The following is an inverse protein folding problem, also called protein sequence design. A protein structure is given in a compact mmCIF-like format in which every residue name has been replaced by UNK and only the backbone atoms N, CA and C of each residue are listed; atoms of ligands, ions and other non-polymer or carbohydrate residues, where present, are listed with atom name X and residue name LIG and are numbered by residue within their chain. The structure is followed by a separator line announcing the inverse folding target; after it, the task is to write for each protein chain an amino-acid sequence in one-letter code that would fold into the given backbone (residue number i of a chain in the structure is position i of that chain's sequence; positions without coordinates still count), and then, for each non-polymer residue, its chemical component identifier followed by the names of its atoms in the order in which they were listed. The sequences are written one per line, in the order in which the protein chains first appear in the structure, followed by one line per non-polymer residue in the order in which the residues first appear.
data_IF_764937065975
#
_entry.id   IF_764937065975
#
_cell.length_a   1.000
_cell.length_b   1.000
_cell.length_c   1.000
_cell.angle_alpha   90.00
_cell.angle_beta   90.00
_cell.angle_gamma   90.00
#
_symmetry.space_group_name_H-M   'P 1'
#
loop_
_entity.id
_entity.type
_entity.pdbx_description
1 polymer ?
#
# COMPACT_ATOMS: atom_id res chain seq x y z
N UNK A 1 -1.44 -20.29 -1.66
CA UNK A 1 -0.39 -20.92 -0.46
C UNK A 1 1.61 -20.60 -0.55
N UNK A 2 1.81 -20.99 -1.91
CA UNK A 2 3.56 -20.80 -1.80
C UNK A 2 4.31 -19.68 -1.20
N UNK A 3 3.55 -18.30 -2.22
CA UNK A 3 4.18 -17.18 -2.05
C UNK A 3 3.73 -16.62 -0.41
N UNK A 4 2.71 -17.19 0.44
CA UNK A 4 2.28 -16.46 1.89
C UNK A 4 3.08 -17.81 2.54
N UNK A 5 3.58 -18.70 2.42
CA UNK A 5 4.72 -19.82 2.88
C UNK A 5 6.02 -19.30 3.07
N UNK A 6 6.55 -18.64 1.82
CA UNK A 6 8.04 -18.22 1.54
C UNK A 6 8.02 -16.95 2.56
N UNK A 7 6.77 -15.91 2.22
CA UNK A 7 7.07 -14.89 3.51
C UNK A 7 6.82 -14.86 4.50
N UNK A 8 6.13 -16.04 5.33
CA UNK A 8 6.49 -16.02 6.62
C UNK A 8 7.37 -17.21 6.78
N UNK A 9 8.16 -17.67 6.25
CA UNK A 9 9.50 -18.54 6.50
C UNK A 9 10.67 -17.03 6.40
N UNK A 10 10.90 -16.25 5.02
CA UNK A 10 11.63 -15.27 5.19
C UNK A 10 11.35 -14.46 5.86
N UNK A 11 10.37 -13.87 6.77
CA UNK A 11 9.84 -12.67 7.57
C UNK A 11 11.42 -12.37 8.12
N UNK A 12 11.91 -13.49 8.99
CA UNK A 12 13.14 -13.02 9.88
C UNK A 12 14.52 -12.29 9.14
N UNK A 13 14.92 -13.38 7.91
CA UNK A 13 15.46 -12.84 7.09
C UNK A 13 15.18 -11.76 5.96
N UNK A 14 14.01 -11.00 6.02
CA UNK A 14 13.30 -9.93 5.30
C UNK A 14 13.70 -8.51 6.28
N UNK A 15 13.87 -8.86 7.48
CA UNK A 15 14.24 -8.06 8.46
C UNK A 15 15.50 -7.86 9.07
N UNK A 16 16.45 -8.97 8.46
CA UNK A 16 17.90 -8.52 8.58
C UNK A 16 18.01 -7.83 7.45
N UNK A 17 17.66 -8.73 6.56
CA UNK A 17 18.36 -7.84 5.38
C UNK A 17 17.82 -6.42 4.93
N UNK A 18 16.26 -5.97 5.34
CA UNK A 18 16.38 -4.56 5.20
C UNK A 18 17.01 -3.82 6.27
N UNK A 19 17.20 -3.87 7.43
CA UNK A 19 18.10 -3.46 8.35
C UNK A 19 19.89 -3.46 8.22
N UNK A 20 20.08 -4.45 7.61
CA UNK A 20 21.52 -4.17 6.73
C UNK A 20 21.42 -3.61 5.80
N UNK A 21 20.53 -3.71 4.76
CA UNK A 21 20.50 -2.50 3.63
C UNK A 21 20.32 -1.17 4.07
N UNK A 22 19.39 -0.69 5.20
CA UNK A 22 19.49 0.09 5.52
C UNK A 22 20.88 1.32 6.09
N UNK A 23 21.90 -0.01 7.07
CA UNK A 23 23.08 0.47 7.57
C UNK A 23 23.96 0.34 6.47
N UNK A 24 24.03 -0.10 5.37
CA UNK A 24 24.70 0.13 4.01
C UNK A 24 24.30 1.51 3.24
N UNK A 25 23.33 1.47 2.87
CA UNK A 25 23.00 2.97 2.70
C UNK A 25 23.29 4.32 3.55
N UNK A 26 22.98 3.92 4.70
CA UNK A 26 23.70 5.32 5.47
C UNK A 26 25.31 5.34 5.82
N UNK A 27 26.07 4.32 5.48
CA UNK A 27 27.66 4.45 5.68
C UNK A 27 28.17 4.56 4.21
N UNK A 28 27.23 3.96 2.86
CA UNK A 28 28.30 3.64 2.01
C UNK A 28 27.26 4.65 0.94
N UNK A 29 27.55 5.89 1.15
CA UNK A 29 26.94 6.95 0.06
C UNK A 29 27.51 6.91 -1.22
N UNK A 30 26.62 5.91 -2.20
CA UNK A 30 27.10 6.12 -3.69
C UNK A 30 27.81 5.04 -4.28
N UNK A 31 28.25 4.81 -5.60
CA UNK A 31 28.32 3.40 -6.08
C UNK A 31 27.79 2.01 -6.45
N UNK A 32 28.39 1.31 -6.72
CA UNK A 32 27.30 -0.22 -6.67
C UNK A 32 26.87 -0.63 -5.67
N UNK A 33 27.62 -0.12 -4.95
CA UNK A 33 27.00 -0.84 -2.88
C UNK A 33 25.49 -0.69 -2.49
N UNK A 34 25.66 1.21 -2.74
CA UNK A 34 24.33 1.95 -2.85
C UNK A 34 23.56 1.32 -3.86
N UNK A 35 23.58 0.95 -4.86
CA UNK A 35 22.73 0.73 -5.76
C UNK A 35 21.89 -0.57 -5.40
N UNK A 36 23.10 -1.64 -5.09
CA UNK A 36 22.45 -3.37 -4.79
C UNK A 36 21.85 -3.13 -3.10
N UNK A 37 22.55 -2.06 -1.94
CA UNK A 37 21.16 -2.22 -1.20
C UNK A 37 20.07 -1.37 -1.40
N UNK A 38 19.88 -0.38 -2.30
CA UNK A 38 18.58 -0.45 -2.96
C UNK A 38 17.88 -0.81 -3.53
N UNK A 39 18.17 -2.22 -3.91
CA UNK A 39 17.49 -3.40 -4.57
C UNK A 39 16.95 -4.17 -3.50
N UNK A 40 18.17 -4.13 -2.25
CA UNK A 40 17.28 -5.05 -1.45
C UNK A 40 16.73 -4.63 -0.91
N UNK A 41 16.69 -3.56 -0.22
CA UNK A 41 15.20 -2.76 0.60
C UNK A 41 14.31 -2.69 -0.52
N UNK A 42 14.68 -2.16 -1.71
CA UNK A 42 13.06 -2.22 -2.29
C UNK A 42 12.28 -3.93 -2.51
N UNK A 43 12.66 -4.63 -2.39
CA UNK A 43 12.77 -6.12 -2.32
C UNK A 43 12.14 -6.46 -1.15
N UNK A 44 12.48 -6.33 0.34
CA UNK A 44 12.48 -6.05 1.47
C UNK A 44 11.06 -5.36 1.60
N UNK A 45 11.14 -3.97 1.32
CA UNK A 45 9.39 -3.52 1.67
C UNK A 45 8.57 -4.07 1.01
N UNK A 46 8.56 -4.81 -0.47
CA UNK A 46 7.83 -5.31 -1.31
C UNK A 46 7.09 -6.43 0.08
N UNK A 47 8.13 -7.37 0.28
CA UNK A 47 7.85 -8.37 1.13
C UNK A 47 6.86 -8.20 2.56
N UNK A 48 7.26 -6.89 3.02
CA UNK A 48 7.14 -6.46 4.24
C UNK A 48 5.60 -5.84 4.02
N UNK A 49 5.02 -5.57 2.62
CA UNK A 49 4.02 -4.99 2.42
C UNK A 49 2.98 -6.19 2.75
N UNK A 50 3.16 -7.61 2.07
CA UNK A 50 2.76 -8.85 1.91
C UNK A 50 2.33 -9.25 3.23
N UNK A 51 3.89 -9.32 4.05
CA UNK A 51 3.41 -9.93 5.27
C UNK A 51 2.61 -9.06 6.41
N UNK A 52 2.54 -7.93 6.18
CA UNK A 52 1.88 -6.97 7.32
C UNK A 52 0.36 -7.29 6.93
N UNK A 53 -0.06 -7.17 5.19
CA UNK A 53 -1.68 -7.70 4.65
C UNK A 53 -2.07 -8.85 5.36
N UNK A 54 -1.18 -9.73 5.49
CA UNK A 54 -1.80 -11.43 5.77
C UNK A 54 -1.80 -11.19 7.52
N UNK A 55 -1.16 -10.46 7.91
CA UNK A 55 -1.42 -9.86 9.97
C UNK A 55 -2.75 -9.27 9.90
N UNK A 56 -2.78 -8.31 8.71
CA UNK A 56 -4.26 -7.22 8.54
C UNK A 56 -5.41 -8.32 8.43
N UNK A 57 -5.36 -9.66 8.14
CA UNK A 57 -5.90 -10.57 7.67
C UNK A 57 -6.26 -11.70 8.77
N UNK A 58 -5.80 -11.41 10.11
CA UNK A 58 -5.52 -12.66 10.89
C UNK A 58 -5.26 -13.56 10.46
N UNK A 59 -4.35 -13.87 9.39
CA UNK A 59 -4.15 -15.22 9.20
C UNK A 59 -2.71 -15.89 9.45
N UNK A 60 -1.82 -15.18 10.69
CA UNK A 60 -0.68 -15.49 10.64
C UNK A 60 -0.43 -15.88 12.33
N UNK A 61 -1.25 -15.58 13.66
CA UNK A 61 -1.32 -15.77 14.30
C UNK A 61 -2.72 -16.41 14.94
N UNK A 62 -3.08 -17.23 15.83
CA UNK A 62 -4.32 -17.73 16.10
C UNK A 62 -4.89 -16.27 17.00
N UNK A 63 -3.83 -15.67 17.79
CA UNK A 63 -4.66 -14.24 18.17
C UNK A 63 -5.07 -13.47 17.38
N UNK A 64 -6.03 -12.44 17.71
CA UNK A 64 -6.11 -11.42 16.55
C UNK A 64 -5.45 -9.78 17.32
N UNK A 65 -5.41 -10.31 18.42
CA UNK A 65 -4.20 -8.99 19.37
C UNK A 65 -2.99 -8.75 18.83
N UNK A 66 -2.40 -9.81 18.98
CA UNK A 66 -1.26 -10.42 18.26
C UNK A 66 -0.72 -9.95 16.97
N UNK A 67 -1.66 -10.44 15.96
CA UNK A 67 -1.49 -10.43 14.56
C UNK A 67 -1.49 -8.51 14.51
N UNK A 68 -2.81 -7.56 15.12
CA UNK A 68 -2.60 -6.32 14.80
C UNK A 68 -1.28 -6.05 15.20
N UNK A 69 -0.69 -6.27 16.59
CA UNK A 69 0.40 -5.83 16.91
C UNK A 69 1.33 -5.88 16.14
N UNK A 70 1.88 -7.06 15.73
CA UNK A 70 2.91 -6.80 14.54
C UNK A 70 2.77 -6.72 13.49
N UNK A 71 1.26 -6.34 12.89
CA UNK A 71 0.87 -5.70 11.81
C UNK A 71 1.25 -3.97 11.77
N UNK A 72 1.11 -3.50 13.15
CA UNK A 72 1.19 -2.24 13.37
C UNK A 72 2.92 -1.86 13.18
N UNK A 73 3.91 -2.99 13.58
CA UNK A 73 5.04 -3.09 13.71
C UNK A 73 5.73 -2.31 12.61
N UNK A 74 4.97 -3.70 11.71
CA UNK A 74 5.63 -4.16 9.93
C UNK A 74 5.45 -2.64 9.50
N UNK A 75 3.49 -2.27 9.33
CA UNK A 75 3.53 -1.24 8.27
C UNK A 75 4.05 -0.08 9.40
N UNK A 76 4.15 0.08 10.16
CA UNK A 76 4.69 1.54 11.15
C UNK A 76 6.16 1.80 10.59
N UNK A 77 6.87 1.15 11.11
CA UNK A 77 8.11 0.64 10.99
C UNK A 77 8.60 0.49 9.73
N UNK A 78 8.62 -0.42 8.87
CA UNK A 78 9.23 -0.16 7.70
C UNK A 78 8.18 0.56 6.44
N UNK A 79 7.22 0.24 6.49
CA UNK A 79 5.99 1.30 5.56
C UNK A 79 6.43 2.42 5.17
N UNK A 80 5.73 2.88 6.91
CA UNK A 80 5.80 4.56 6.74
C UNK A 80 3.78 4.18 6.94
N UNK A 81 3.39 3.42 7.19
CA UNK A 81 2.18 3.62 7.33
C UNK A 81 1.31 3.67 8.67
N UNK A 82 0.22 3.81 8.52
CA UNK A 82 -1.08 3.30 9.16
C UNK A 82 -1.52 2.07 9.63
N UNK A 83 -1.52 0.98 10.52
CA UNK A 83 -2.33 -0.09 10.33
C UNK A 83 -3.61 0.09 9.93
N UNK A 84 -4.38 1.14 11.00
CA UNK A 84 -5.93 1.28 11.00
C UNK A 84 -6.23 1.83 9.67
N UNK A 85 -5.73 2.87 9.16
CA UNK A 85 -5.86 3.04 7.52
C UNK A 85 -6.12 2.49 6.81
N UNK A 86 -4.71 1.39 6.63
CA UNK A 86 -5.00 0.22 5.70
C UNK A 86 -5.73 -0.72 6.32
N UNK A 87 -6.33 -1.09 7.07
CA UNK A 87 -6.97 -2.42 7.44
C UNK A 87 -8.63 -1.59 7.38
N UNK A 88 -9.00 -0.05 7.49
CA UNK A 88 -10.19 0.37 6.96
C UNK A 88 -10.43 0.55 5.37
N UNK A 89 -9.30 0.94 4.96
CA UNK A 89 -9.52 0.74 3.06
C UNK A 89 -9.54 -0.65 2.54
N UNK A 90 -8.98 -1.27 2.84
CA UNK A 90 -8.72 -2.96 2.63
C UNK A 90 -10.01 -3.80 2.97
N UNK A 91 -10.33 -3.25 3.93
CA UNK A 91 -11.88 -3.67 4.23
C UNK A 91 -12.93 -3.54 3.12
N UNK A 92 -12.63 -2.26 2.94
CA UNK A 92 -13.89 -1.57 1.49
C UNK A 92 -13.69 -2.61 0.53
N UNK A 93 -12.31 -2.78 0.39
CA UNK A 93 -11.76 -3.43 -1.06
C UNK A 93 -12.58 -4.60 -1.01
N UNK A 94 -12.50 -5.15 0.01
CA UNK A 94 -13.28 -6.57 0.22
C UNK A 94 -14.20 -6.88 0.26
N UNK A 95 -15.30 -5.85 0.02
CA UNK A 95 -16.05 -5.94 0.40
C UNK A 95 -17.26 -5.62 -0.64
N UNK A 96 -16.67 -5.39 -1.62
CA UNK A 96 -16.83 -5.58 -3.26
C UNK A 96 -15.58 -5.27 -4.19
N UNK A 97 -14.85 -6.50 -4.62
CA UNK A 97 -13.51 -6.54 -5.33
C UNK A 97 -13.89 -6.12 -6.47
N UNK A 98 -13.20 -5.14 -7.23
CA UNK A 98 -13.23 -4.95 -9.04
C UNK A 98 -14.58 -4.37 -9.26
N UNK A 99 -15.08 -3.42 -8.31
CA UNK A 99 -16.45 -2.95 -8.67
C UNK A 99 -16.21 -1.67 -8.59
N UNK A 100 -16.56 -1.01 -9.95
CA UNK A 100 -16.50 0.33 -10.63
C UNK A 100 -17.32 0.75 -9.38
N UNK A 101 -16.46 2.50 -8.62
CA UNK A 101 -16.82 3.10 -7.85
C UNK A 101 -17.57 2.45 -6.25
N UNK A 102 -17.24 1.05 -6.13
CA UNK A 102 -16.87 0.69 -5.19
C UNK A 102 -15.70 0.14 -4.29
N UNK A 103 -15.24 -0.39 -5.23
CA UNK A 103 -13.45 -0.85 -4.59
C UNK A 103 -13.05 0.25 -4.76
N UNK A 104 -12.29 1.12 -3.76
CA UNK A 104 -11.38 2.28 -3.46
C UNK A 104 -10.39 2.13 -4.58
N UNK A 105 -9.52 0.62 -4.92
CA UNK A 105 -8.40 0.25 -5.44
C UNK A 105 -8.18 0.64 -7.10
N UNK A 106 -9.53 0.79 -7.82
CA UNK A 106 -9.66 1.08 -8.86
C UNK A 106 -10.52 2.19 -9.48
N UNK A 107 -10.70 2.96 -8.58
CA UNK A 107 -10.78 4.53 -8.45
C UNK A 107 -10.24 5.35 -9.72
N UNK A 108 -9.23 5.10 -10.97
CA UNK A 108 -8.37 5.80 -11.39
C UNK A 108 -8.88 6.45 -12.78
N UNK A 109 -10.28 6.75 -12.66
CA UNK A 109 -10.69 6.48 -14.04
C UNK A 109 -10.33 7.95 -14.93
N UNK A 110 -9.25 8.59 -14.85
CA UNK A 110 -8.65 9.40 -15.70
C UNK A 110 -7.40 8.67 -16.79
N UNK A 111 -6.62 8.01 -15.70
CA UNK A 111 -5.11 7.01 -16.38
C UNK A 111 -5.96 6.00 -16.98
N UNK A 112 -6.47 5.35 -16.07
CA UNK A 112 -6.80 3.45 -16.83
C UNK A 112 -8.10 3.57 -16.64
N UNK A 113 -8.30 3.06 -17.92
CA UNK A 113 -9.74 2.79 -18.41
C UNK A 113 -10.32 1.56 -18.14
N UNK A 114 -11.07 1.05 -17.38
CA UNK A 114 -11.20 -0.66 -16.55
C UNK A 114 -12.34 -0.75 -16.64
N UNK A 115 -12.59 -1.99 -17.21
CA UNK A 115 -13.99 -2.85 -17.18
C UNK A 115 -14.43 -2.39 -18.76
N UNK A 116 -15.80 -2.72 -19.01
CA UNK A 116 -16.24 -3.19 -20.49
C UNK A 116 -17.21 -1.47 -20.40
N UNK A 117 -17.64 -0.98 -19.25
CA UNK A 117 -18.72 0.18 -19.31
C UNK A 117 -17.97 1.67 -19.47
N UNK A 118 -17.06 1.78 -18.51
CA UNK A 118 -15.55 2.84 -18.43
C UNK A 118 -15.20 3.56 -19.91
N UNK A 119 -14.38 3.05 -20.66
CA UNK A 119 -14.28 2.54 -21.99
C UNK A 119 -15.36 3.48 -22.96
N UNK A 120 -16.37 2.90 -23.52
CA UNK A 120 -17.83 3.10 -24.03
C UNK A 120 -18.13 4.60 -23.56
N UNK A 121 -18.21 5.54 -22.16
CA UNK A 121 -18.65 5.99 -21.86
C UNK A 121 -17.66 6.78 -22.32
N UNK A 122 -16.36 6.95 -21.86
CA UNK A 122 -15.24 7.87 -22.59
C UNK A 122 -15.06 8.09 -23.92
N UNK A 123 -15.54 7.31 -24.75
CA UNK A 123 -15.42 7.44 -25.95
C UNK A 123 -16.36 8.58 -26.39
N UNK A 124 -17.85 7.65 -25.77
CA UNK A 124 -18.97 8.77 -26.21
C UNK A 124 -19.04 10.52 -26.21
N UNK A 125 -18.29 10.34 -24.73
CA UNK A 125 -17.96 11.97 -24.18
C UNK A 125 -16.94 12.53 -24.51
N UNK A 126 -15.91 11.67 -25.98
CA UNK A 126 -14.84 12.21 -26.43
C UNK A 126 -13.59 12.87 -25.37
N UNK A 127 -13.93 12.24 -24.03
CA UNK A 127 -13.46 12.32 -23.05
C UNK A 127 -11.56 11.67 -22.80
N UNK A 128 -11.10 11.16 -24.55
CA UNK A 128 -9.68 10.03 -24.17
C UNK A 128 -8.62 11.35 -24.03
N UNK A 129 -7.93 11.46 -22.84
CA UNK A 129 -6.91 12.26 -22.70
C UNK A 129 -5.33 11.33 -23.23
N UNK A 130 -5.60 9.90 -22.90
CA UNK A 130 -4.26 9.00 -23.11
C UNK A 130 -4.66 8.15 -24.27
N UNK A 131 -3.06 7.56 -25.08
CA UNK A 131 -3.04 6.52 -25.91
C UNK A 131 -3.60 5.22 -25.00
N UNK A 132 -5.34 5.01 -24.74
CA UNK A 132 -5.54 3.75 -23.48
C UNK A 132 -5.35 2.42 -25.04
N UNK A 133 -5.40 2.68 -25.95
CA UNK A 133 -5.00 0.69 -26.64
C UNK A 133 -3.46 -0.10 -26.61
N UNK A 134 -3.05 1.35 -25.61
CA UNK A 134 -1.55 1.14 -25.37
C UNK A 134 -1.39 0.82 -23.78
N UNK A 135 -2.39 1.38 -22.80
CA UNK A 135 -2.54 0.61 -21.69
C UNK A 135 -1.57 -0.27 -21.07
N UNK A 136 -2.00 -1.24 -21.47
CA UNK A 136 -1.30 -2.59 -20.80
C UNK A 136 0.35 -2.20 -21.08
N UNK A 137 1.25 -1.47 -21.89
CA UNK A 137 2.31 -1.42 -22.22
C UNK A 137 2.87 -0.58 -20.66
N UNK A 138 1.93 0.59 -20.82
CA UNK A 138 2.55 1.90 -19.43
C UNK A 138 1.46 1.30 -18.14
N UNK A 139 0.52 0.37 -17.92
CA UNK A 139 0.13 0.15 -16.80
C UNK A 139 1.33 -0.17 -15.84
N UNK A 140 2.21 -1.56 -16.24
CA UNK A 140 2.75 -1.79 -15.14
C UNK A 140 3.94 -0.78 -14.84
N UNK A 141 4.72 0.29 -14.97
CA UNK A 141 5.72 1.25 -15.11
C UNK A 141 4.62 2.58 -14.33
N UNK A 142 3.53 2.55 -14.16
CA UNK A 142 2.88 3.71 -14.17
C UNK A 142 1.88 3.11 -12.66
N UNK A 143 1.03 2.10 -12.44
CA UNK A 143 0.20 2.28 -11.74
C UNK A 143 1.24 1.78 -10.31
N UNK A 144 1.88 0.58 -10.09
CA UNK A 144 2.39 0.69 -9.00
C UNK A 144 3.08 1.90 -7.90
N UNK A 145 4.11 3.06 -9.10
CA UNK A 145 4.63 4.12 -8.80
C UNK A 145 3.09 4.52 -8.16
N UNK A 146 2.18 5.20 -8.80
CA UNK A 146 1.28 5.80 -8.57
C UNK A 146 0.35 5.66 -7.84
N UNK A 147 0.39 4.15 -7.12
CA UNK A 147 -0.58 3.69 -6.37
C UNK A 147 -0.06 3.81 -5.01
N UNK A 148 1.22 3.00 -4.48
CA UNK A 148 1.67 2.86 -3.59
C UNK A 148 2.37 4.13 -2.88
N UNK A 149 3.56 4.35 -3.54
CA UNK A 149 4.49 5.97 -3.42
C UNK A 149 3.62 6.85 -3.31
N UNK A 150 2.51 7.34 -4.20
CA UNK A 150 1.84 8.44 -3.98
C UNK A 150 0.21 8.69 -3.73
N UNK A 151 -0.15 7.43 -4.00
CA UNK A 151 -1.81 7.77 -3.65
C UNK A 151 -2.33 7.39 -2.51
N UNK A 152 -1.45 6.24 -2.17
CA UNK A 152 -1.58 5.93 -0.49
C UNK A 152 -0.89 6.37 0.60
N UNK A 153 0.15 7.32 -0.16
CA UNK A 153 0.69 8.45 1.24
C UNK A 153 -0.12 9.45 1.32
N UNK A 154 -0.30 10.01 0.16
CA UNK A 154 -1.57 10.76 0.28
C UNK A 154 -3.02 10.85 1.00
N UNK A 155 -3.24 9.79 1.01
CA UNK A 155 -4.41 9.14 1.65
C UNK A 155 -4.71 9.08 3.20
N UNK A 156 -3.36 8.31 3.56
CA UNK A 156 -2.63 8.01 4.96
C UNK A 156 -2.89 9.80 5.79
N UNK A 157 -2.10 10.69 4.59
CA UNK A 157 -1.56 12.00 5.29
C UNK A 157 -3.17 12.31 5.73
N UNK A 158 -4.13 12.71 4.50
CA UNK A 158 -5.53 12.33 4.66
C UNK A 158 -5.70 12.02 5.81
N UNK A 159 -6.40 10.99 5.98
CA UNK A 159 -6.69 9.58 6.99
C UNK A 159 -6.19 10.28 8.82
N UNK A 160 -4.99 10.60 8.85
CA UNK A 160 -4.55 11.13 9.56
C UNK A 160 -5.23 12.25 10.28
N UNK A 161 -4.99 13.26 9.21
CA UNK A 161 -5.33 15.08 9.59
C UNK A 161 -7.04 14.58 10.15
N UNK A 162 -7.78 13.66 9.26
CA UNK A 162 -8.98 13.90 9.53
C UNK A 162 -9.66 13.19 10.79
N UNK A 163 -8.58 11.98 11.04
CA UNK A 163 -8.92 11.75 12.53
C UNK A 163 -8.55 12.52 13.60
N UNK A 164 -7.42 13.26 13.26
CA UNK A 164 -7.24 14.18 14.66
C UNK A 164 -8.26 15.25 14.41
N UNK A 165 -8.51 15.80 13.41
CA UNK A 165 -9.89 16.60 13.83
C UNK A 165 -10.99 16.10 14.41
N UNK A 166 -10.93 15.06 14.10
CA UNK A 166 -12.52 14.49 14.92
C UNK A 166 -11.84 14.34 16.70
N UNK A 167 -10.64 13.79 16.60
CA UNK A 167 -9.98 13.50 18.38
C UNK A 167 -10.55 14.91 19.07
N UNK A 168 -10.16 16.03 18.33
CA UNK A 168 -9.80 17.73 18.67
C UNK A 168 -11.44 17.98 19.20
N UNK A 169 -12.26 17.42 18.24
CA UNK A 169 -13.56 17.94 18.82
C UNK A 169 -14.42 17.50 19.78
N UNK A 170 -14.31 16.09 19.46
CA UNK A 170 -14.75 14.93 20.73
C UNK A 170 -14.29 15.45 22.29
N UNK A 171 -12.65 15.89 22.15
CA UNK A 171 -12.25 16.90 23.78
C UNK A 171 -12.79 17.90 23.66
N UNK A 172 -12.68 18.56 22.51
CA UNK A 172 -13.75 19.67 22.80
C UNK A 172 -15.24 19.67 23.73
N UNK A 173 -15.81 18.71 23.14
CA UNK A 173 -17.31 18.11 23.94
C UNK A 173 -16.91 17.74 25.36
N UNK A 174 -15.41 16.83 25.49
CA UNK A 174 -15.74 16.51 26.84
C UNK A 174 -15.10 16.91 27.74
N UNK A 175 -14.33 18.16 27.52
CA UNK A 175 -13.44 19.39 28.36
C UNK A 175 -14.61 20.62 28.38
N UNK A 176 -15.64 20.60 27.71
CA UNK A 176 -16.60 21.47 28.08
C UNK A 176 -17.98 21.61 28.22
#
# INVERSE_FOLDING_TARGET
MLAAYIIHKSGFANWLAYSIAVACLVIVQGGIFAHLSSAILFCSKAQAGWLQHDFGHLSVFRSNKMNHFVQNIIIGGIMGFSANWWNYRHYQHHTKPNTIKRDPDIRFGLLYLIGKVVPVEFGKKKMAKLPYNLQQFYFFFTLPPLLIPIYFVIETVYFLIKKRKLHEKINFFILN
#
